data_IF_015504917620
#
_entry.id   IF_015504917620
#
_cell.length_a   1.000
_cell.length_b   1.000
_cell.length_c   1.000
_cell.angle_alpha   90.00
_cell.angle_beta   90.00
_cell.angle_gamma   90.00
#
_symmetry.space_group_name_H-M   'P 1'
#
loop_
_entity.id
_entity.type
_entity.pdbx_description
1 polymer ?
#
# COMPACT_ATOMS: atom_id res chain seq x y z
N UNK A 1 -64.80 69.55 -25.89
CA UNK A 1 -64.94 69.76 -23.90
C UNK A 1 -63.47 70.08 -24.30
N UNK A 2 -62.78 71.61 -24.38
CA UNK A 2 -62.70 72.37 -23.46
C UNK A 2 -61.70 71.45 -22.19
N UNK A 3 -60.93 72.28 -21.26
CA UNK A 3 -59.73 73.72 -21.70
C UNK A 3 -58.43 72.99 -21.24
N UNK A 4 -57.59 73.61 -21.90
CA UNK A 4 -56.93 74.44 -21.31
C UNK A 4 -55.75 74.88 -19.79
N UNK A 5 -54.94 74.60 -19.48
CA UNK A 5 -54.26 75.19 -18.71
C UNK A 5 -52.59 75.46 -19.03
N UNK A 6 -51.91 76.13 -18.87
CA UNK A 6 -50.84 76.76 -19.32
C UNK A 6 -50.17 76.90 -17.78
N UNK A 7 -48.62 77.02 -17.93
CA UNK A 7 -47.91 77.20 -17.10
C UNK A 7 -46.36 77.07 -17.06
N UNK A 8 -45.78 78.07 -17.61
CA UNK A 8 -44.35 78.26 -17.82
C UNK A 8 -43.60 78.10 -16.41
N UNK A 9 -42.33 77.65 -16.42
CA UNK A 9 -42.08 77.84 -15.41
C UNK A 9 -40.30 77.04 -15.54
N UNK A 10 -39.48 77.68 -15.92
CA UNK A 10 -37.76 77.25 -15.92
C UNK A 10 -37.36 77.02 -14.55
N UNK A 11 -36.75 76.04 -14.04
CA UNK A 11 -36.64 75.87 -13.67
C UNK A 11 -34.96 74.73 -13.78
N UNK A 12 -34.24 75.66 -13.45
CA UNK A 12 -32.65 74.42 -13.49
C UNK A 12 -32.88 73.43 -12.30
N UNK A 13 -32.68 72.03 -12.31
CA UNK A 13 -31.90 71.77 -11.39
C UNK A 13 -30.71 71.25 -11.25
N UNK A 14 -29.69 72.44 -10.06
CA UNK A 14 -28.70 71.93 -9.64
C UNK A 14 -28.07 70.86 -9.94
N UNK A 15 -27.17 70.62 -10.64
CA UNK A 15 -25.96 69.65 -10.49
C UNK A 15 -25.40 69.36 -9.42
N UNK A 16 -25.45 68.84 -8.50
CA UNK A 16 -24.76 68.69 -7.23
C UNK A 16 -23.30 68.35 -7.66
N UNK A 17 -22.30 69.06 -7.65
CA UNK A 17 -20.58 68.47 -7.57
C UNK A 17 -20.44 67.18 -6.36
N UNK A 18 -21.15 66.36 -6.32
CA UNK A 18 -21.31 65.29 -4.98
C UNK A 18 -20.35 64.19 -5.09
N UNK A 19 -21.03 63.47 -6.64
CA UNK A 19 -20.80 62.07 -7.04
C UNK A 19 -19.17 61.56 -7.51
N UNK A 20 -18.81 62.73 -7.80
CA UNK A 20 -17.60 62.01 -8.64
C UNK A 20 -15.88 61.89 -7.56
N UNK A 21 -16.02 62.66 -6.94
CA UNK A 21 -14.85 62.81 -5.59
C UNK A 21 -15.23 61.56 -4.56
N UNK A 22 -16.63 61.14 -4.12
CA UNK A 22 -17.13 60.43 -3.68
C UNK A 22 -16.64 58.74 -3.80
N UNK A 23 -17.27 58.71 -5.45
CA UNK A 23 -17.22 57.82 -6.25
C UNK A 23 -16.07 57.49 -6.48
N UNK A 24 -15.04 58.17 -6.72
CA UNK A 24 -13.74 58.33 -6.96
C UNK A 24 -12.93 57.62 -5.39
N UNK A 25 -13.30 58.05 -4.20
CA UNK A 25 -12.48 57.76 -3.11
C UNK A 25 -13.39 56.39 -2.60
N UNK A 26 -14.78 55.78 -3.01
CA UNK A 26 -14.97 54.83 -2.69
C UNK A 26 -14.37 53.22 -3.88
N UNK A 27 -13.78 53.79 -4.73
CA UNK A 27 -13.15 52.89 -5.78
C UNK A 27 -12.08 52.76 -5.14
N UNK A 28 -11.30 53.92 -5.03
CA UNK A 28 -9.84 53.64 -4.11
C UNK A 28 -9.75 52.77 -3.17
N UNK A 29 -10.62 52.64 -2.00
CA UNK A 29 -11.24 52.17 -0.65
C UNK A 29 -11.42 50.48 -1.20
N UNK A 30 -12.53 50.60 -2.33
CA UNK A 30 -12.89 48.74 -2.47
C UNK A 30 -11.42 48.21 -3.66
N UNK A 31 -10.64 49.03 -4.06
CA UNK A 31 -9.43 48.81 -4.48
C UNK A 31 -8.21 48.37 -3.47
N UNK A 32 -8.67 48.81 -2.48
CA UNK A 32 -7.31 48.60 -1.40
C UNK A 32 -8.15 47.13 -0.67
N UNK A 33 -9.15 47.60 -0.39
CA UNK A 33 -9.72 46.15 0.06
C UNK A 33 -9.54 45.18 -0.76
N UNK A 34 -9.78 45.09 -1.48
CA UNK A 34 -9.85 44.21 -2.38
C UNK A 34 -7.57 43.65 -2.73
N UNK A 35 -7.25 44.54 -2.83
CA UNK A 35 -6.04 44.02 -2.30
C UNK A 35 -5.28 43.59 -1.34
N UNK A 36 -6.28 43.67 -0.37
CA UNK A 36 -5.74 43.67 1.03
C UNK A 36 -6.09 42.15 1.44
N UNK A 37 -7.44 42.05 0.77
CA UNK A 37 -8.30 40.59 0.71
C UNK A 37 -7.17 39.49 0.04
N UNK A 38 -7.01 39.98 -1.27
CA UNK A 38 -6.22 39.29 -2.29
C UNK A 38 -4.86 39.21 -1.08
N UNK A 39 -4.01 39.80 -0.78
CA UNK A 39 -2.68 39.34 -0.13
C UNK A 39 -3.21 38.35 1.34
N UNK A 40 -4.13 38.67 2.00
CA UNK A 40 -4.57 37.76 3.00
C UNK A 40 -4.86 36.08 2.48
N UNK A 41 -5.55 36.35 1.48
CA UNK A 41 -6.05 35.07 0.96
C UNK A 41 -4.26 34.42 0.07
N UNK A 42 -3.43 35.24 -0.05
CA UNK A 42 -2.42 34.86 -1.20
C UNK A 42 -1.71 34.12 0.24
N UNK A 43 -1.79 34.85 1.26
CA UNK A 43 -0.96 34.49 2.61
C UNK A 43 -1.44 33.05 3.08
N UNK A 44 -3.10 33.02 3.44
CA UNK A 44 -3.04 31.77 3.72
C UNK A 44 -3.19 30.48 2.76
N UNK A 45 -2.73 30.75 1.55
CA UNK A 45 -2.65 29.35 0.90
C UNK A 45 -1.20 29.45 0.68
N UNK A 46 -0.34 30.02 0.63
CA UNK A 46 1.43 29.63 1.32
C UNK A 46 1.57 28.94 2.46
N UNK A 47 0.50 29.64 3.71
CA UNK A 47 0.91 28.81 4.86
C UNK A 47 0.33 27.72 4.66
N UNK A 48 -0.97 27.73 3.86
CA UNK A 48 -1.71 25.85 3.80
C UNK A 48 -0.66 25.36 2.80
N UNK A 49 -0.06 25.75 2.05
CA UNK A 49 0.83 24.87 1.30
C UNK A 49 2.16 24.46 1.29
N UNK A 50 2.47 25.54 2.32
CA UNK A 50 4.02 25.11 3.51
C UNK A 50 3.19 24.17 4.86
N UNK A 51 2.12 24.61 5.23
CA UNK A 51 1.42 23.12 5.99
C UNK A 51 1.43 21.77 5.20
N UNK A 52 0.81 21.77 3.99
CA UNK A 52 0.71 20.72 2.76
C UNK A 52 2.37 20.02 2.71
N UNK A 53 3.14 20.64 2.32
CA UNK A 53 4.58 20.51 1.78
C UNK A 53 5.43 19.60 3.53
N UNK A 54 4.91 20.23 4.66
CA UNK A 54 5.48 19.63 5.89
C UNK A 54 4.46 18.36 6.06
N UNK A 55 3.81 18.48 5.89
CA UNK A 55 2.53 17.43 5.96
C UNK A 55 3.11 16.16 4.92
N UNK A 56 3.56 16.52 3.60
CA UNK A 56 4.01 15.33 3.03
C UNK A 56 4.95 15.03 2.80
N UNK A 57 6.40 16.04 3.29
CA UNK A 57 7.59 15.78 4.05
C UNK A 57 7.21 14.52 4.94
N UNK A 58 6.62 15.02 5.99
CA UNK A 58 5.96 14.27 7.37
C UNK A 58 5.62 12.27 6.97
N UNK A 59 4.99 12.73 5.62
CA UNK A 59 4.33 11.08 5.12
C UNK A 59 5.07 10.44 4.47
N UNK A 60 6.18 11.31 3.59
CA UNK A 60 7.40 10.93 3.35
C UNK A 60 8.88 10.30 3.93
N UNK A 61 8.41 10.62 5.38
CA UNK A 61 9.16 10.40 6.48
C UNK A 61 8.74 8.62 7.21
N UNK A 62 7.45 9.18 7.36
CA UNK A 62 6.82 8.25 7.86
C UNK A 62 5.84 6.89 7.15
N UNK A 63 5.73 6.81 5.63
CA UNK A 63 5.94 5.73 5.22
C UNK A 63 6.56 4.73 5.77
N UNK A 64 6.42 3.92 6.50
CA UNK A 64 7.55 2.80 7.19
C UNK A 64 8.36 2.02 6.40
N UNK A 65 9.68 2.42 6.97
CA UNK A 65 10.88 1.72 6.78
C UNK A 65 11.82 3.09 6.00
N UNK A 66 11.21 4.53 5.77
CA UNK A 66 11.82 5.38 4.82
C UNK A 66 12.37 5.01 3.77
N UNK A 67 11.42 4.11 3.07
CA UNK A 67 11.12 4.22 1.85
C UNK A 67 10.13 4.91 0.85
N UNK A 68 10.47 6.14 0.37
CA UNK A 68 9.86 7.27 -0.26
C UNK A 68 8.69 5.92 -1.73
N UNK A 69 7.66 6.85 -1.82
CA UNK A 69 7.16 6.30 -3.12
C UNK A 69 7.56 6.43 -4.56
N UNK A 70 8.42 6.78 -4.63
CA UNK A 70 9.81 7.11 -5.31
C UNK A 70 10.37 5.88 -5.26
N UNK A 71 11.36 5.59 -4.52
CA UNK A 71 11.35 3.92 -3.83
C UNK A 71 11.07 2.72 -4.08
N UNK A 72 9.77 2.82 -3.93
CA UNK A 72 8.72 1.72 -4.62
C UNK A 72 8.35 1.15 -5.85
N UNK A 73 7.77 2.42 -6.26
CA UNK A 73 7.58 2.76 -7.69
C UNK A 73 8.84 2.35 -8.72
N UNK A 74 10.52 2.49 -8.21
CA UNK A 74 11.97 2.49 -8.78
C UNK A 74 11.91 0.89 -8.74
N UNK A 75 11.84 0.44 -7.64
CA UNK A 75 11.98 -0.95 -6.78
C UNK A 75 11.00 -2.15 -7.99
N UNK A 76 9.67 -1.56 -7.74
CA UNK A 76 8.57 -2.37 -8.46
C UNK A 76 8.51 -2.38 -10.01
N UNK A 77 9.95 -1.47 -10.97
CA UNK A 77 9.95 -1.24 -12.33
C UNK A 77 8.74 -0.88 -12.67
N UNK A 78 8.14 -0.02 -11.77
CA UNK A 78 6.69 0.98 -12.68
C UNK A 78 7.25 2.17 -12.86
N UNK A 79 7.84 2.34 -14.77
CA UNK A 79 8.38 3.32 -14.83
C UNK A 79 7.69 4.52 -15.04
N UNK A 80 6.19 4.71 -15.10
CA UNK A 80 5.23 5.43 -15.58
C UNK A 80 5.30 5.69 -14.13
N UNK A 81 4.98 5.27 -12.63
CA UNK A 81 4.44 5.62 -11.82
C UNK A 81 6.05 6.69 -11.35
N UNK A 82 7.28 6.09 -11.59
CA UNK A 82 8.21 6.80 -11.43
C UNK A 82 8.89 8.31 -12.14
N UNK A 83 8.42 7.79 -13.38
CA UNK A 83 8.04 9.38 -13.74
C UNK A 83 6.94 10.47 -13.64
N UNK A 84 6.19 10.33 -12.90
CA UNK A 84 4.63 10.75 -12.15
C UNK A 84 5.66 11.39 -11.14
N UNK A 85 5.70 10.36 -10.30
CA UNK A 85 6.41 10.93 -8.98
C UNK A 85 7.82 11.76 -8.84
N UNK A 86 8.28 11.56 -9.77
CA UNK A 86 9.60 12.73 -10.57
C UNK A 86 8.67 14.04 -10.39
N UNK A 87 7.94 14.17 -11.67
CA UNK A 87 7.28 15.38 -12.07
C UNK A 87 6.96 15.87 -10.57
N UNK A 88 6.12 15.11 -10.18
CA UNK A 88 5.20 15.66 -8.54
C UNK A 88 6.68 16.27 -7.76
N UNK A 89 7.69 16.10 -7.99
CA UNK A 89 8.30 16.76 -7.29
C UNK A 89 9.83 15.69 -6.01
N UNK A 90 8.81 14.40 -6.39
CA UNK A 90 9.74 13.73 -5.57
C UNK A 90 11.06 13.47 -5.68
N UNK A 91 12.23 13.90 -4.67
CA UNK A 91 13.49 13.88 -4.79
C UNK A 91 13.96 12.68 -4.75
N UNK A 92 14.93 12.18 -5.91
CA UNK A 92 15.43 10.99 -6.17
C UNK A 92 16.84 10.57 -4.82
N UNK A 93 17.13 11.91 -4.50
CA UNK A 93 17.99 11.27 -3.12
C UNK A 93 17.90 10.95 -1.85
N UNK A 94 16.81 11.18 -1.53
CA UNK A 94 15.83 10.64 -0.41
C UNK A 94 15.97 8.80 -0.50
N UNK A 95 16.68 8.26 0.84
CA UNK A 95 16.55 6.89 0.76
C UNK A 95 16.41 6.13 1.91
N UNK A 96 15.83 4.87 1.72
CA UNK A 96 15.89 4.05 3.19
C UNK A 96 17.42 3.94 4.03
N UNK A 97 17.29 3.80 5.43
CA UNK A 97 18.13 3.67 5.98
C UNK A 97 19.29 2.71 5.99
N UNK A 98 19.16 1.84 5.25
CA UNK A 98 19.95 0.48 4.53
C UNK A 98 21.48 0.51 4.26
N UNK A 99 21.52 1.81 3.46
CA UNK A 99 22.70 2.06 3.64
C UNK A 99 23.73 0.99 2.57
N UNK A 100 23.84 0.85 1.88
CA UNK A 100 24.73 0.60 0.20
C UNK A 100 24.30 0.20 -1.46
N UNK A 101 23.61 -0.82 -1.36
CA UNK A 101 23.06 -1.35 -2.08
C UNK A 101 21.75 -0.11 -2.74
N UNK A 102 21.34 0.55 -2.69
CA UNK A 102 20.16 1.20 -2.84
C UNK A 102 20.94 1.96 -3.98
N UNK A 103 21.87 2.99 -3.72
CA UNK A 103 22.48 3.96 -4.56
C UNK A 103 23.47 3.65 -5.98
N UNK A 104 24.29 2.16 -6.07
CA UNK A 104 24.27 1.54 -6.82
C UNK A 104 23.53 1.30 -8.13
N UNK A 105 22.43 0.80 -7.59
CA UNK A 105 20.89 0.32 -8.18
C UNK A 105 20.65 1.42 -8.84
N UNK A 106 20.02 2.44 -7.90
CA UNK A 106 19.44 3.70 -8.87
C UNK A 106 20.88 4.26 -9.83
N UNK A 107 21.77 4.21 -9.51
CA UNK A 107 22.97 5.09 -10.74
C UNK A 107 22.86 3.95 -12.11
N UNK A 108 22.39 2.41 -11.64
CA UNK A 108 22.59 1.50 -13.09
C UNK A 108 20.96 1.87 -14.02
N UNK A 109 19.86 2.63 -13.11
CA UNK A 109 18.53 2.90 -13.80
C UNK A 109 19.08 4.03 -14.16
N UNK A 110 19.45 5.20 -13.96
CA UNK A 110 19.94 6.40 -14.45
C UNK A 110 20.78 6.04 -15.49
N UNK A 111 21.66 5.18 -15.98
CA UNK A 111 22.65 4.91 -16.96
C UNK A 111 21.79 4.10 -18.01
N UNK A 112 20.86 3.42 -17.28
CA UNK A 112 19.98 2.48 -19.02
C UNK A 112 19.46 3.42 -19.44
N UNK A 113 18.17 4.55 -18.72
CA UNK A 113 17.37 5.30 -19.16
C UNK A 113 18.19 6.00 -20.18
N UNK A 114 19.54 6.65 -19.80
CA UNK A 114 20.59 7.23 -20.60
C UNK A 114 20.54 6.80 -21.66
N UNK A 115 21.11 5.36 -21.67
CA UNK A 115 21.09 4.91 -22.66
C UNK A 115 20.15 4.53 -23.68
N UNK A 116 19.40 4.39 -23.40
CA UNK A 116 17.64 4.25 -24.08
C UNK A 116 17.55 5.52 -24.66
N UNK A 117 17.70 6.75 -24.40
CA UNK A 117 17.50 7.94 -24.86
C UNK A 117 18.32 8.50 -26.34
N UNK A 118 19.61 7.67 -25.86
CA UNK A 118 21.08 8.18 -26.92
C UNK A 118 20.60 7.46 -27.93
N UNK A 119 20.34 5.90 -27.54
CA UNK A 119 19.43 4.87 -28.72
C UNK A 119 18.69 5.69 -29.55
N UNK A 120 17.31 6.32 -28.65
CA UNK A 120 16.23 6.77 -29.62
C UNK A 120 16.69 7.81 -30.66
N UNK A 121 17.63 8.71 -29.93
CA UNK A 121 18.15 9.69 -30.71
C UNK A 121 18.97 9.28 -31.98
N UNK A 122 19.98 8.56 -31.64
CA UNK A 122 20.60 7.78 -32.98
C UNK A 122 19.55 7.17 -34.21
N UNK A 123 18.27 6.67 -33.77
CA UNK A 123 17.39 6.24 -34.54
C UNK A 123 16.27 7.10 -35.47
N UNK A 124 16.35 8.28 -34.61
CA UNK A 124 15.50 9.44 -35.23
C UNK A 124 16.41 10.09 -36.25
N UNK A 125 17.74 9.78 -36.38
CA UNK A 125 18.43 10.79 -37.29
C UNK A 125 19.24 9.80 -38.12
N UNK A 126 18.39 8.39 -38.38
CA UNK A 126 19.47 7.75 -39.08
C UNK A 126 20.79 7.23 -39.46
N UNK A 127 21.71 7.17 -38.20
CA UNK A 127 22.75 7.26 -38.11
C UNK A 127 23.00 6.00 -37.75
N UNK A 128 24.00 6.10 -38.35
CA UNK A 128 24.94 4.10 -38.78
C UNK A 128 25.14 3.79 -37.87
N UNK A 129 25.09 3.81 -36.73
CA UNK A 129 25.46 3.68 -35.27
C UNK A 129 24.72 2.97 -34.42
N UNK A 130 23.20 2.26 -34.69
CA UNK A 130 21.96 2.02 -34.41
C UNK A 130 22.44 0.39 -33.19
N UNK A 131 23.63 -0.25 -33.63
CA UNK A 131 24.19 -1.86 -33.18
C UNK A 131 24.87 -1.38 -32.04
N UNK A 132 25.41 -0.15 -31.99
CA UNK A 132 26.77 -0.09 -30.77
C UNK A 132 25.63 0.90 -29.38
N UNK A 133 24.65 1.57 -29.47
CA UNK A 133 23.80 2.41 -28.66
C UNK A 133 22.72 0.62 -28.33
N UNK A 134 22.64 -0.04 -29.24
CA UNK A 134 21.75 -1.44 -28.59
C UNK A 134 22.17 -2.03 -27.91
N UNK A 135 23.88 -2.31 -28.29
CA UNK A 135 24.59 -3.14 -27.24
C UNK A 135 24.79 -2.22 -25.94
N UNK A 136 25.36 -1.23 -25.99
CA UNK A 136 25.27 -0.63 -24.15
C UNK A 136 23.99 -0.40 -23.65
N UNK A 137 22.57 -0.40 -24.48
CA UNK A 137 21.32 -0.79 -23.82
C UNK A 137 21.72 -2.14 -23.42
N UNK A 138 21.72 -3.09 -23.51
CA UNK A 138 21.96 -4.65 -23.32
C UNK A 138 23.07 -4.68 -22.35
N UNK A 139 24.28 -3.95 -22.22
CA UNK A 139 25.05 -4.11 -21.05
C UNK A 139 24.39 -3.42 -20.11
N UNK A 140 23.86 -1.94 -20.08
CA UNK A 140 23.34 -1.18 -19.16
C UNK A 140 22.27 -2.12 -17.92
N UNK A 141 21.24 -3.15 -18.90
CA UNK A 141 20.11 -4.17 -18.27
C UNK A 141 21.05 -5.19 -17.60
N UNK A 142 22.28 -5.97 -18.40
CA UNK A 142 22.63 -6.79 -17.60
C UNK A 142 23.54 -6.36 -16.33
N UNK A 143 24.22 -5.36 -16.55
CA UNK A 143 24.44 -4.45 -14.71
C UNK A 143 23.29 -4.16 -13.96
N UNK A 144 22.14 -3.54 -14.51
CA UNK A 144 20.43 -3.87 -13.30
C UNK A 144 20.86 -4.89 -13.08
N UNK A 145 20.67 -5.93 -13.96
CA UNK A 145 20.11 -7.41 -13.41
C UNK A 145 20.42 -8.03 -12.44
N UNK A 146 22.09 -7.61 -12.66
CA UNK A 146 23.34 -7.99 -11.74
C UNK A 146 23.30 -7.46 -10.25
N UNK A 147 22.85 -6.32 -10.51
CA UNK A 147 22.70 -5.51 -9.32
C UNK A 147 21.50 -5.73 -8.13
N UNK A 148 20.50 -5.76 -8.98
CA UNK A 148 19.15 -6.80 -8.04
C UNK A 148 19.57 -7.93 -7.72
N UNK A 149 20.12 -8.78 -8.69
CA UNK A 149 20.44 -10.31 -7.79
C UNK A 149 20.86 -10.37 -6.38
N UNK A 150 22.18 -9.18 -6.60
CA UNK A 150 22.94 -8.78 -5.30
C UNK A 150 22.79 -8.37 -4.21
N UNK A 151 21.46 -7.73 -4.54
CA UNK A 151 20.82 -6.73 -3.78
C UNK A 151 19.50 -7.93 -3.12
N UNK A 152 19.09 -8.68 -3.57
CA UNK A 152 18.06 -9.80 -3.36
C UNK A 152 18.88 -10.43 -2.21
N UNK A 153 20.09 -10.97 -2.82
CA UNK A 153 21.17 -11.98 -1.70
C UNK A 153 21.41 -11.12 -0.68
N UNK A 154 21.47 -9.74 -0.58
CA UNK A 154 22.45 -8.86 0.86
C UNK A 154 20.65 -9.33 1.79
N UNK A 155 19.65 -8.83 0.92
CA UNK A 155 18.34 -9.27 2.30
C UNK A 155 18.08 -10.21 2.64
N UNK A 156 18.13 -11.17 1.79
CA UNK A 156 18.12 -13.06 2.27
C UNK A 156 18.84 -13.53 3.51
N UNK A 157 19.83 -12.58 3.38
CA UNK A 157 20.96 -12.63 4.48
C UNK A 157 21.06 -12.08 5.15
N UNK A 158 20.60 -10.96 5.16
CA UNK A 158 19.71 -9.84 5.93
C UNK A 158 18.73 -10.55 6.78
N UNK A 159 18.19 -11.10 6.67
CA UNK A 159 16.65 -11.39 6.97
C UNK A 159 17.18 -12.87 7.81
N UNK A 160 18.34 -13.78 7.11
CA UNK A 160 18.64 -14.81 8.10
C UNK A 160 18.90 -14.48 9.28
N UNK A 161 20.19 -13.38 9.17
CA UNK A 161 20.87 -12.81 10.55
C UNK A 161 19.87 -12.34 11.49
N UNK A 162 19.31 -11.57 11.05
CA UNK A 162 17.75 -11.11 12.05
C UNK A 162 17.07 -12.10 12.69
N UNK A 163 17.03 -13.38 11.80
CA UNK A 163 16.38 -14.58 12.75
C UNK A 163 17.25 -14.77 13.51
N UNK A 164 18.67 -14.80 13.26
CA UNK A 164 19.56 -15.62 14.30
C UNK A 164 19.67 -14.40 15.57
N UNK A 165 20.11 -13.31 15.25
CA UNK A 165 19.94 -12.71 16.22
C UNK A 165 18.65 -12.47 17.17
N UNK A 166 17.66 -12.79 16.52
CA UNK A 166 16.23 -13.39 17.54
C UNK A 166 16.02 -14.06 18.41
N UNK A 167 17.11 -15.72 17.78
CA UNK A 167 17.04 -17.05 18.68
C UNK A 167 17.72 -16.69 19.94
N UNK A 168 19.02 -15.76 19.74
CA UNK A 168 20.06 -16.07 20.63
C UNK A 168 19.49 -14.98 21.45
N UNK A 169 18.74 -14.14 21.11
CA UNK A 169 18.35 -13.04 22.35
C UNK A 169 16.83 -13.69 22.90
N UNK A 170 16.16 -14.85 22.37
CA UNK A 170 15.03 -15.49 23.08
C UNK A 170 15.39 -16.65 24.39
N UNK A 171 16.72 -16.81 24.29
CA UNK A 171 17.11 -18.10 25.23
C UNK A 171 16.78 -18.02 26.65
N UNK A 172 16.08 -16.56 27.36
CA UNK A 172 16.29 -16.22 28.33
C UNK A 172 15.05 -15.38 29.50
N UNK A 173 14.03 -15.76 28.40
CA UNK A 173 12.51 -15.59 28.88
C UNK A 173 11.62 -16.18 29.16
N UNK A 174 10.87 -16.21 30.29
CA UNK A 174 9.90 -17.08 30.64
C UNK A 174 8.80 -16.51 29.25
N UNK A 175 8.89 -16.66 28.43
CA UNK A 175 7.38 -15.84 27.87
C UNK A 175 6.43 -16.76 26.88
N UNK A 176 5.13 -16.04 26.28
CA UNK A 176 4.09 -16.67 25.82
C UNK A 176 4.74 -17.68 24.57
N UNK A 177 4.25 -18.82 24.66
CA UNK A 177 4.30 -20.02 23.37
C UNK A 177 4.19 -19.15 22.00
N UNK A 178 4.92 -19.49 21.07
CA UNK A 178 4.92 -18.56 19.42
C UNK A 178 6.02 -18.50 19.04
N UNK A 179 6.08 -17.93 17.87
CA UNK A 179 7.38 -17.34 17.10
C UNK A 179 6.72 -15.54 17.64
N UNK A 180 7.97 -15.01 17.84
CA UNK A 180 8.18 -13.60 17.98
C UNK A 180 8.80 -12.92 17.35
N UNK A 181 7.98 -11.54 16.55
CA UNK A 181 8.88 -10.40 14.99
C UNK A 181 8.48 -9.42 15.92
N UNK A 182 8.90 -8.18 15.40
CA UNK A 182 8.72 -6.96 15.35
C UNK A 182 7.85 -7.40 13.96
N UNK A 183 6.86 -5.58 14.33
CA UNK A 183 5.81 -5.34 12.73
C UNK A 183 6.92 -4.99 11.76
N UNK A 184 8.27 -4.54 11.55
CA UNK A 184 9.13 -4.68 10.77
C UNK A 184 9.51 -5.46 10.19
N UNK A 185 9.67 -6.68 10.71
CA UNK A 185 9.45 -8.30 10.45
C UNK A 185 8.48 -9.01 9.53
N UNK A 186 7.28 -8.71 9.60
CA UNK A 186 5.98 -9.16 9.77
C UNK A 186 6.11 -9.74 7.48
N UNK A 187 6.40 -8.99 6.62
CA UNK A 187 6.93 -9.46 5.46
C UNK A 187 7.91 -10.65 5.22
N UNK A 188 8.55 -10.72 6.06
CA UNK A 188 9.78 -11.75 5.84
C UNK A 188 9.16 -13.07 6.68
N UNK A 189 8.61 -12.97 8.09
CA UNK A 189 8.09 -13.54 8.36
C UNK A 189 6.58 -14.61 8.18
N UNK A 190 5.92 -13.76 7.23
CA UNK A 190 4.74 -14.71 6.95
C UNK A 190 4.34 -14.31 5.19
N UNK A 191 5.15 -13.30 4.83
CA UNK A 191 5.14 -13.82 3.36
C UNK A 191 6.50 -14.23 2.99
N UNK A 192 7.19 -14.64 3.13
CA UNK A 192 8.46 -14.73 3.04
C UNK A 192 9.06 -16.18 3.28
N UNK A 193 7.74 -16.30 4.79
CA UNK A 193 8.56 -17.54 5.34
C UNK A 193 10.06 -17.69 5.51
N UNK A 194 10.85 -16.60 6.04
CA UNK A 194 12.33 -16.82 6.47
C UNK A 194 12.15 -17.95 7.55
N UNK A 195 13.54 -18.88 7.15
CA UNK A 195 13.89 -19.94 8.17
C UNK A 195 12.53 -21.23 7.99
N UNK A 196 11.77 -20.79 6.86
CA UNK A 196 10.60 -22.08 6.75
C UNK A 196 10.10 -22.44 8.53
N UNK A 197 9.64 -21.19 8.71
CA UNK A 197 9.25 -21.99 10.20
C UNK A 197 7.56 -22.22 10.28
N UNK A 198 7.16 -20.92 9.30
CA UNK A 198 5.32 -21.35 9.38
C UNK A 198 5.21 -23.04 8.70
N UNK A 199 5.86 -23.10 7.10
CA UNK A 199 5.88 -24.69 6.63
C UNK A 199 6.51 -25.22 7.36
N UNK A 200 6.95 -25.88 8.41
CA UNK A 200 8.04 -27.06 9.35
C UNK A 200 6.58 -26.73 10.45
N UNK A 201 6.40 -26.01 10.96
CA UNK A 201 4.90 -26.02 12.00
C UNK A 201 4.06 -27.20 11.25
N UNK A 202 3.71 -26.82 10.16
CA UNK A 202 2.48 -26.83 9.49
C UNK A 202 1.37 -26.05 9.97
N UNK A 203 1.12 -25.88 11.07
CA UNK A 203 -0.45 -25.08 11.42
C UNK A 203 -0.38 -23.51 10.42
N UNK A 204 -1.51 -22.87 10.10
CA UNK A 204 -1.29 -21.89 9.72
C UNK A 204 -1.48 -20.95 10.34
N UNK A 205 -0.63 -19.60 10.14
CA UNK A 205 -0.52 -18.52 11.96
C UNK A 205 -1.13 -17.73 12.39
N UNK A 206 -1.64 -17.41 13.35
CA UNK A 206 -2.59 -16.74 14.25
C UNK A 206 -1.22 -15.24 14.61
N UNK A 207 -2.11 -14.55 13.76
CA UNK A 207 -1.00 -13.04 14.60
C UNK A 207 -1.56 -12.81 15.58
N UNK A 208 -0.80 -12.36 16.59
CA UNK A 208 -1.68 -11.49 17.81
C UNK A 208 -0.53 -10.30 17.98
N UNK A 209 -1.21 -9.37 17.65
CA UNK A 209 -1.17 -7.70 17.78
C UNK A 209 -2.22 -6.94 18.05
N UNK A 210 -1.69 -6.58 19.56
CA UNK A 210 -2.19 -5.90 20.33
C UNK A 210 -2.62 -4.38 19.55
N UNK A 211 -1.65 -3.87 19.17
CA UNK A 211 -1.67 -3.00 18.53
C UNK A 211 -2.67 -2.19 17.43
N UNK A 212 -2.80 -3.81 16.66
CA UNK A 212 -3.51 -3.55 15.03
C UNK A 212 -2.18 -3.48 13.80
N UNK A 213 -0.79 -2.89 14.11
CA UNK A 213 -0.25 -2.54 13.19
C UNK A 213 -0.23 -3.86 12.08
N UNK A 214 -0.38 -4.85 12.36
CA UNK A 214 -0.47 -5.87 11.53
C UNK A 214 -1.54 -6.23 10.58
N UNK A 215 -2.63 -6.05 11.27
CA UNK A 215 -3.64 -5.67 10.85
C UNK A 215 -3.69 -4.57 9.50
N UNK A 216 -3.56 -3.49 9.89
CA UNK A 216 -3.00 -2.46 8.79
C UNK A 216 -2.25 -2.96 7.77
N UNK A 217 -0.81 -3.53 8.23
CA UNK A 217 -0.15 -4.55 7.20
C UNK A 217 -0.70 -5.11 6.63
N UNK A 218 -1.21 -5.90 6.86
CA UNK A 218 -1.85 -6.45 5.62
C UNK A 218 -3.24 -6.44 4.82
N UNK A 219 -3.97 -5.29 5.11
CA UNK A 219 -4.85 -4.53 4.42
C UNK A 219 -3.87 -3.61 3.29
N UNK A 220 -3.02 -3.61 3.27
CA UNK A 220 -1.76 -3.37 2.21
C UNK A 220 -1.08 -3.87 1.57
N UNK A 221 -1.47 -5.08 2.31
CA UNK A 221 -0.39 -5.81 1.41
C UNK A 221 -1.86 -6.08 -0.16
N UNK A 222 -1.28 -7.48 -1.16
CA UNK A 222 -2.07 -7.86 -1.83
C UNK A 222 -2.74 -8.89 -1.33
N UNK A 223 -4.20 -9.38 -0.51
CA UNK A 223 -4.58 -10.03 0.24
C UNK A 223 -6.14 -10.07 -0.23
N UNK A 224 -6.65 -11.32 0.09
CA UNK A 224 -8.31 -11.52 0.11
C UNK A 224 -8.21 -11.43 2.00
N UNK A 225 -9.00 -9.88 1.89
CA UNK A 225 -9.19 -9.91 3.41
C UNK A 225 -10.41 -9.26 4.08
N UNK A 226 -11.05 -10.59 5.25
CA UNK A 226 -12.32 -10.52 5.95
C UNK A 226 -12.15 -10.01 6.87
N UNK A 227 -12.83 -8.86 6.92
CA UNK A 227 -13.52 -8.11 8.38
C UNK A 227 -14.35 -9.38 8.85
N UNK A 228 -13.99 -9.88 9.77
CA UNK A 228 -14.66 -10.61 11.01
C UNK A 228 -15.93 -10.07 11.77
N UNK A 229 -15.69 -9.24 12.03
CA UNK A 229 -16.92 -8.12 12.54
C UNK A 229 -17.92 -7.56 11.14
N UNK A 230 -17.64 -7.74 10.21
CA UNK A 230 -18.61 -7.34 9.40
C UNK A 230 -19.86 -8.51 9.00
N UNK A 231 -20.81 -8.47 9.05
CA UNK A 231 -21.51 -10.13 8.64
C UNK A 231 -21.81 -9.85 7.28
N UNK A 232 -21.50 -8.61 6.21
CA UNK A 232 -21.34 -9.16 4.66
C UNK A 232 -20.09 -10.06 4.69
N UNK A 233 -19.10 -10.00 5.03
CA UNK A 233 -18.00 -10.31 4.96
C UNK A 233 -17.92 -11.64 5.27
N UNK A 234 -18.98 -12.23 6.69
CA UNK A 234 -19.25 -13.90 6.57
C UNK A 234 -20.08 -14.64 6.29
N UNK A 235 -20.40 -13.87 4.89
CA UNK A 235 -21.83 -14.69 4.83
C UNK A 235 -20.79 -15.58 4.20
N UNK A 236 -21.83 -16.95 3.62
CA UNK A 236 -21.21 -18.15 3.60
C UNK A 236 -20.52 -18.00 1.60
N UNK A 237 -21.37 -17.81 0.96
CA UNK A 237 -21.25 -17.41 -0.64
C UNK A 237 -19.54 -15.97 -0.70
N UNK A 238 -19.71 -15.08 0.32
CA UNK A 238 -18.47 -13.87 0.54
C UNK A 238 -17.23 -15.14 0.99
N UNK A 239 -17.22 -15.64 1.83
CA UNK A 239 -16.27 -16.33 2.33
C UNK A 239 -16.02 -17.42 1.49
N UNK A 240 -16.45 -18.65 0.66
CA UNK A 240 -16.44 -19.27 -0.40
C UNK A 240 -15.72 -18.55 -1.66
N UNK A 241 -16.34 -17.08 -2.10
CA UNK A 241 -15.43 -16.70 -3.53
C UNK A 241 -14.43 -15.88 -2.92
N UNK A 242 -13.98 -15.28 -1.72
CA UNK A 242 -12.91 -14.97 -1.05
C UNK A 242 -11.73 -16.02 -1.06
N UNK A 243 -12.33 -17.05 -0.74
CA UNK A 243 -11.16 -18.64 -0.84
C UNK A 243 -10.93 -18.58 -2.32
N UNK A 244 -12.20 -18.75 -3.29
CA UNK A 244 -11.61 -19.03 -4.49
C UNK A 244 -10.64 -18.32 -5.09
N UNK A 245 -10.92 -16.84 -4.86
CA UNK A 245 -9.90 -15.77 -5.30
C UNK A 245 -8.47 -15.68 -4.73
N UNK A 246 -8.46 -16.47 -3.77
CA UNK A 246 -7.55 -16.58 -3.04
C UNK A 246 -6.52 -17.97 -3.32
N UNK A 247 -7.16 -18.81 -3.57
CA UNK A 247 -6.61 -20.20 -4.27
C UNK A 247 -6.31 -19.91 -5.99
N UNK A 248 -6.73 -19.25 -6.36
CA UNK A 248 -6.29 -18.67 -8.12
C UNK A 248 -5.47 -17.95 -8.37
N UNK A 249 -5.42 -16.96 -7.51
CA UNK A 249 -3.80 -15.96 -7.48
C UNK A 249 -3.22 -16.26 -6.85
N UNK A 250 -3.26 -17.58 -6.23
CA UNK A 250 -2.10 -17.68 -4.79
C UNK A 250 -1.88 -16.74 -3.70
N UNK A 251 -2.83 -15.73 -3.53
CA UNK A 251 -3.03 -14.91 -2.62
C UNK A 251 -3.15 -15.10 -1.25
N UNK A 252 -2.26 -14.47 -0.54
CA UNK A 252 -3.22 -14.77 1.09
C UNK A 252 -4.90 -14.38 1.33
N UNK A 253 -4.96 -15.36 1.75
CA UNK A 253 -7.14 -15.24 2.64
C UNK A 253 -6.61 -14.82 4.05
N UNK A 254 -7.25 -13.53 4.35
CA UNK A 254 -7.20 -13.15 5.77
C UNK A 254 -8.10 -13.09 6.57
N UNK A 255 -8.29 -13.32 7.70
CA UNK A 255 -9.35 -13.37 8.77
C UNK A 255 -9.20 -12.40 9.97
N UNK A 256 -9.71 -11.33 9.75
CA UNK A 256 -9.29 -10.21 10.68
C UNK A 256 -10.16 -10.43 11.93
N UNK A 257 -9.86 -11.19 13.28
CA UNK A 257 -10.59 -11.26 14.36
C UNK A 257 -10.70 -9.82 15.33
N UNK A 258 -10.40 -9.19 14.89
CA UNK A 258 -10.84 -7.91 15.95
C UNK A 258 -10.04 -8.10 17.35
N UNK A 259 -10.62 -7.68 18.45
CA UNK A 259 -10.98 -7.42 19.74
C UNK A 259 -11.76 -8.54 20.24
N UNK A 260 -12.30 -9.92 19.33
CA UNK A 260 -13.06 -10.62 19.83
C UNK A 260 -12.63 -12.40 19.54
N UNK A 261 -12.99 -13.18 20.03
CA UNK A 261 -12.92 -13.95 19.66
C UNK A 261 -13.85 -15.04 18.76
N UNK A 262 -13.65 -14.70 17.46
CA UNK A 262 -14.75 -14.46 16.65
C UNK A 262 -13.78 -16.19 15.55
N UNK A 263 -13.49 -16.59 15.79
CA UNK A 263 -12.71 -18.03 15.60
C UNK A 263 -13.48 -19.36 15.07
N UNK A 264 -14.50 -19.44 15.76
CA UNK A 264 -15.70 -20.40 16.08
C UNK A 264 -16.65 -19.77 15.37
N UNK A 265 -17.00 -18.56 15.14
CA UNK A 265 -17.87 -17.94 14.24
C UNK A 265 -17.23 -18.60 12.92
N UNK A 266 -16.25 -18.03 12.02
CA UNK A 266 -15.03 -18.53 10.67
C UNK A 266 -15.43 -20.12 10.51
N UNK A 267 -15.32 -20.71 11.93
CA UNK A 267 -15.07 -22.13 11.48
C UNK A 267 -16.82 -22.60 10.84
N UNK A 268 -17.95 -22.22 11.94
CA UNK A 268 -18.93 -22.49 11.63
C UNK A 268 -19.52 -21.88 10.20
N UNK A 269 -19.01 -20.55 9.43
CA UNK A 269 -19.41 -20.02 8.52
C UNK A 269 -18.59 -21.22 7.37
N UNK A 270 -17.55 -21.25 7.47
CA UNK A 270 -16.59 -22.31 6.79
C UNK A 270 -17.51 -23.72 6.39
N UNK A 271 -17.90 -24.47 8.00
CA UNK A 271 -18.93 -25.53 7.41
C UNK A 271 -20.32 -25.09 6.73
N UNK A 272 -21.41 -23.85 6.82
CA UNK A 272 -22.15 -23.45 6.14
C UNK A 272 -21.42 -23.31 4.42
N UNK A 273 -20.78 -23.13 3.74
CA UNK A 273 -20.31 -23.33 2.83
C UNK A 273 -20.25 -25.04 2.26
N UNK A 274 -19.94 -25.37 2.39
CA UNK A 274 -19.64 -27.17 2.56
C UNK A 274 -19.12 -27.82 3.83
N UNK A 275 -20.11 -29.08 4.18
CA UNK A 275 -19.41 -29.13 5.48
C UNK A 275 -18.05 -29.71 5.36
N UNK A 276 -16.86 -30.11 6.03
CA UNK A 276 -15.81 -30.31 6.38
C UNK A 276 -14.75 -29.43 6.36
N UNK A 277 -15.22 -28.24 5.40
CA UNK A 277 -14.16 -27.06 4.66
C UNK A 277 -13.34 -26.91 5.59
N UNK A 278 -14.00 -26.49 7.31
CA UNK A 278 -12.94 -26.18 8.15
C UNK A 278 -11.89 -26.57 8.59
N UNK A 279 -11.94 -28.06 8.50
CA UNK A 279 -10.90 -28.87 8.14
C UNK A 279 -10.23 -28.66 7.05
N UNK A 280 -10.33 -29.43 6.16
CA UNK A 280 -9.56 -29.12 4.68
C UNK A 280 -8.75 -28.34 4.70
N UNK A 281 -9.38 -27.08 5.14
CA UNK A 281 -8.67 -25.70 4.91
C UNK A 281 -7.59 -25.63 5.82
N UNK A 282 -7.89 -25.79 7.00
CA UNK A 282 -7.30 -25.63 8.12
C UNK A 282 -6.01 -26.46 8.79
N UNK A 283 -6.47 -27.87 7.83
CA UNK A 283 -5.07 -28.74 7.74
C UNK A 283 -4.34 -29.07 6.06
N UNK A 284 -4.87 -27.81 5.87
CA UNK A 284 -4.09 -27.66 4.30
C UNK A 284 -4.35 -28.51 3.14
N UNK A 285 -5.33 -30.02 3.35
CA UNK A 285 -5.99 -30.95 2.73
C UNK A 285 -6.70 -30.04 1.72
N UNK A 286 -7.13 -29.33 1.39
CA UNK A 286 -7.72 -27.98 0.52
C UNK A 286 -7.02 -28.12 -0.78
N UNK A 287 -5.51 -28.06 -0.70
CA UNK A 287 -4.47 -27.85 -1.46
C UNK A 287 -4.06 -28.86 -2.08
N UNK A 288 -4.75 -30.19 -1.86
CA UNK A 288 -4.08 -31.59 -2.29
C UNK A 288 -4.81 -31.89 -3.41
N UNK A 289 -4.32 -31.67 -4.56
CA UNK A 289 -4.83 -32.22 -6.27
C UNK A 289 -5.75 -31.09 -6.41
N UNK A 290 -6.72 -31.74 -6.88
CA UNK A 290 -8.06 -31.00 -7.41
C UNK A 290 -9.32 -31.02 -5.65
N UNK A 291 -9.15 -31.48 -4.39
CA UNK A 291 -10.02 -31.13 -3.88
C UNK A 291 -10.58 -29.37 -3.77
N UNK A 292 -10.16 -28.34 -3.94
CA UNK A 292 -10.47 -27.21 -4.28
C UNK A 292 -11.69 -27.08 -5.16
N UNK A 293 -11.71 -27.71 -6.27
CA UNK A 293 -12.85 -28.05 -7.72
C UNK A 293 -14.03 -28.10 -6.47
N UNK A 294 -14.53 -28.90 -5.11
CA UNK A 294 -15.68 -28.72 -4.64
C UNK A 294 -16.09 -27.82 -4.03
N UNK A 295 -15.74 -25.98 -4.26
CA UNK A 295 -15.85 -24.93 -4.08
C UNK A 295 -16.46 -24.35 -5.26
N UNK A 296 -15.93 -24.73 -5.84
CA UNK A 296 -16.70 -24.47 -7.71
C UNK A 296 -18.51 -24.76 -7.60
N UNK A 297 -19.12 -23.86 -9.04
CA UNK A 297 -20.22 -24.25 -8.64
C UNK A 297 -20.74 -23.68 -10.08
N UNK A 298 -21.64 -24.62 -10.78
CA UNK A 298 -22.26 -24.41 -11.91
C UNK A 298 -22.54 -22.41 -12.65
N UNK A 299 -22.99 -22.27 -11.94
CA UNK A 299 -23.55 -20.89 -12.17
C UNK A 299 -22.27 -19.80 -11.59
N UNK A 300 -21.05 -20.43 -11.51
CA UNK A 300 -19.87 -19.47 -11.51
C UNK A 300 -19.60 -18.46 -12.84
N UNK A 301 -19.11 -17.26 -12.52
CA UNK A 301 -18.38 -16.83 -14.08
C UNK A 301 -17.37 -17.58 -14.59
N UNK A 302 -17.25 -17.36 -15.73
CA UNK A 302 -15.74 -17.82 -16.97
C UNK A 302 -14.42 -17.69 -15.83
N UNK A 303 -14.25 -16.50 -15.51
CA UNK A 303 -13.24 -16.58 -14.47
C UNK A 303 -13.22 -17.16 -13.54
N UNK A 304 -13.84 -18.51 -13.01
CA UNK A 304 -13.73 -19.84 -12.35
C UNK A 304 -14.01 -21.00 -12.49
N UNK A 305 -13.64 -21.01 -14.21
CA UNK A 305 -13.60 -22.41 -14.72
C UNK A 305 -11.90 -22.82 -14.33
N UNK A 306 -11.97 -24.26 -14.69
CA UNK A 306 -11.08 -25.31 -14.01
C UNK A 306 -9.54 -25.17 -14.75
N UNK A 307 -9.43 -24.44 -16.14
CA UNK A 307 -7.84 -23.70 -16.11
C UNK A 307 -7.52 -22.63 -15.71
N UNK A 308 -8.32 -22.26 -14.83
CA UNK A 308 -7.86 -20.60 -14.67
C UNK A 308 -7.25 -21.01 -12.82
N UNK A 309 -7.01 -22.14 -12.65
CA UNK A 309 -6.61 -22.13 -11.32
C UNK A 309 -5.05 -23.12 -11.63
N UNK A 310 -3.89 -22.70 -11.18
CA UNK A 310 -2.44 -22.84 -11.65
C UNK A 310 -2.02 -23.44 -10.60
N UNK A 311 -1.28 -24.66 -10.45
CA UNK A 311 -0.82 -25.47 -9.40
C UNK A 311 0.30 -24.89 -8.99
N UNK A 312 0.99 -24.05 -9.70
CA UNK A 312 2.05 -23.35 -9.36
C UNK A 312 1.63 -21.84 -7.83
N UNK A 313 0.55 -21.65 -8.61
CA UNK A 313 -0.17 -20.77 -7.73
C UNK A 313 -1.20 -20.98 -6.59
N UNK A 314 -1.41 -22.13 -6.73
CA UNK A 314 -1.84 -22.85 -5.74
C UNK A 314 -0.82 -23.35 -4.31
N UNK A 315 0.07 -23.40 -4.70
CA UNK A 315 1.11 -23.87 -4.14
C UNK A 315 1.75 -22.47 -3.02
N UNK A 316 1.26 -21.42 -3.81
CA UNK A 316 1.47 -19.83 -2.96
C UNK A 316 0.60 -18.80 -2.19
N UNK A 317 -0.43 -19.75 -2.02
CA UNK A 317 -1.74 -19.56 -1.15
C UNK A 317 -1.39 -19.79 0.25
N UNK A 318 -1.80 -18.38 1.35
CA UNK A 318 -1.53 -18.47 2.38
C UNK A 318 -3.17 -18.46 2.95
N UNK A 319 -3.00 -18.98 4.52
CA UNK A 319 -3.72 -18.22 5.34
C UNK A 319 -3.08 -17.57 6.51
N UNK A 320 -4.06 -16.80 7.08
CA UNK A 320 -3.45 -16.14 8.15
C UNK A 320 -5.40 -15.66 9.12
N UNK A 321 -4.74 -15.52 10.17
CA UNK A 321 -5.81 -15.32 11.70
C UNK A 321 -5.12 -13.72 11.81
N UNK A 322 -5.84 -13.17 12.21
CA UNK A 322 -5.55 -11.90 12.77
C UNK A 322 -6.38 -11.27 13.99
N UNK A 323 -5.21 -11.12 15.73
CA UNK A 323 -6.23 -10.71 16.49
C UNK A 323 -5.59 -9.75 17.55
N UNK A 324 -6.46 -8.90 17.88
CA UNK A 324 -6.02 -7.75 19.42
C UNK A 324 -5.77 -8.43 20.31
N UNK A 325 -6.36 -9.39 20.63
CA UNK A 325 -6.75 -10.26 21.83
C UNK A 325 -5.01 -11.21 22.41
N UNK A 326 -4.64 -10.29 23.24
CA UNK A 326 -3.21 -10.78 23.51
C UNK A 326 -3.22 -12.05 24.04
N UNK A 327 -4.01 -12.71 24.44
CA UNK A 327 -3.98 -14.08 25.16
C UNK A 327 -5.52 -14.85 24.59
N UNK A 328 -5.11 -14.92 23.37
CA UNK A 328 -6.16 -16.04 22.40
C UNK A 328 -6.80 -17.45 23.55
N UNK A 329 -7.44 -17.85 23.22
CA UNK A 329 -8.17 -19.63 23.91
C UNK A 329 -7.18 -20.50 23.64
N UNK A 330 -6.66 -21.29 24.22
CA UNK A 330 -5.57 -22.35 24.25
C UNK A 330 -6.01 -23.56 22.97
N UNK A 331 -7.01 -23.62 22.72
CA UNK A 331 -7.85 -24.63 21.74
C UNK A 331 -7.40 -24.12 20.17
N UNK A 332 -7.51 -22.60 20.19
CA UNK A 332 -7.21 -21.72 18.73
C UNK A 332 -5.96 -21.66 18.66
N UNK A 333 -4.93 -21.69 20.20
CA UNK A 333 -3.52 -21.96 19.79
C UNK A 333 -2.81 -23.43 19.48
N UNK A 334 -3.90 -24.62 19.92
CA UNK A 334 -3.77 -25.58 19.10
C UNK A 334 -3.79 -25.61 18.07
N UNK A 335 -4.64 -24.85 17.01
CA UNK A 335 -5.17 -25.09 15.72
C UNK A 335 -4.22 -24.38 14.53
N UNK A 336 -4.12 -23.05 15.46
CA UNK A 336 -2.71 -21.99 14.64
C UNK A 336 -1.51 -22.26 15.41
N UNK A 337 -0.45 -21.60 14.45
CA UNK A 337 0.90 -21.29 15.18
C UNK A 337 0.58 -19.58 15.68
N UNK A 338 0.80 -19.47 17.04
CA UNK A 338 0.92 -18.33 17.36
C UNK A 338 1.93 -17.47 16.98
N UNK A 339 1.70 -16.20 16.34
CA UNK A 339 2.82 -15.43 16.21
C UNK A 339 2.92 -13.76 16.84
N UNK A 340 3.47 -13.42 17.79
CA UNK A 340 3.37 -12.23 18.88
C UNK A 340 4.41 -11.53 18.10
N UNK A 341 3.37 -10.43 17.51
CA UNK A 341 4.15 -8.70 17.38
C UNK A 341 4.90 -8.25 18.60
N UNK A 342 5.77 -7.80 19.00
CA UNK A 342 6.50 -7.37 20.00
C UNK A 342 6.52 -5.67 19.51
N UNK A 343 5.50 -5.31 20.38
CA UNK A 343 6.21 -3.51 20.30
C UNK A 343 7.71 -3.32 20.76
N UNK A 344 8.13 -2.37 20.49
CA UNK A 344 9.21 -1.76 20.74
C UNK A 344 9.16 -1.19 22.01
N UNK A 345 10.26 -1.92 23.50
CA UNK A 345 10.42 -1.25 24.36
C UNK A 345 10.62 0.13 24.45
N UNK A 346 9.79 1.31 23.95
CA UNK A 346 9.53 2.56 23.87
C UNK A 346 8.79 3.15 22.70
N UNK A 347 8.14 3.65 23.62
CA UNK A 347 6.85 4.97 22.56
C UNK A 347 5.90 5.72 23.04
N UNK A 348 5.77 6.26 24.27
CA UNK A 348 4.89 6.87 24.42
C UNK A 348 5.02 8.66 23.93
#
# INVERSE_FOLDING_TARGET
MAAACRGTGSHDPVRLPGSAAEGQAATVIQCALRQFLARKELARRRQEHREYLEQMETLQREGAFGRTPLYRAAFGGHLEAVEVLLKLGADPRVYADDGSTPAQLQQAYCELSRRVTEHDKCEQRHMGKTELTLQAIKDAEAQVDRLRQEAQKAEESLAMARLELREQTQEGEEEAPGLKCQVTELHDVLMKDVGDRIRADGRWPLVIDPSGQAATFLRYQDTNYVDTVNPDHLRPERIRLALLGALRYGKPLVFDLREVDLFPVVQRQLEAVQPGLAEELLSRRLLDGDRYQSLLRPNDGPEYGPTQFQEARLGQFRLFFVTKVQWPPAEQLRILLPLRVQLPRGGL
#
